data_IF_159117382309
#
_entry.id   IF_159117382309
#
_cell.length_a   1.000
_cell.length_b   1.000
_cell.length_c   1.000
_cell.angle_alpha   90.00
_cell.angle_beta   90.00
_cell.angle_gamma   90.00
#
_symmetry.space_group_name_H-M   'P 1'
#
loop_
_entity.id
_entity.type
_entity.pdbx_description
1 polymer ?
#
# COMPACT_ATOMS: atom_id res chain seq x y z
N UNK A 1 -6.73 3.94 60.11
CA UNK A 1 -7.89 3.67 59.47
C UNK A 1 -7.86 4.95 58.59
N UNK A 2 -7.16 4.15 57.04
CA UNK A 2 -7.20 5.02 55.82
C UNK A 2 -6.52 3.89 55.12
N UNK A 3 -8.01 3.74 53.96
CA UNK A 3 -7.87 2.51 53.09
C UNK A 3 -6.91 2.44 52.02
N UNK A 4 -5.81 1.52 51.99
CA UNK A 4 -5.53 0.93 50.51
C UNK A 4 -5.89 1.09 49.48
N UNK A 5 -6.95 1.28 48.55
CA UNK A 5 -7.45 0.93 47.73
C UNK A 5 -6.89 0.58 46.40
N UNK A 6 -6.73 -0.68 46.30
CA UNK A 6 -6.19 -1.65 45.16
C UNK A 6 -6.52 -1.03 44.06
N UNK A 7 -5.89 0.20 43.17
CA UNK A 7 -6.16 0.38 41.76
C UNK A 7 -5.73 -0.44 40.79
N UNK A 8 -7.07 -1.78 41.01
CA UNK A 8 -6.87 -2.42 39.60
C UNK A 8 -7.06 -1.75 38.58
N UNK A 9 -5.75 -1.10 37.84
CA UNK A 9 -5.94 -1.19 36.41
C UNK A 9 -5.67 -2.04 35.25
N UNK A 10 -7.23 -2.20 34.76
CA UNK A 10 -7.23 -2.78 33.59
C UNK A 10 -6.31 -1.82 32.83
N UNK A 11 -5.96 -2.60 31.65
CA UNK A 11 -5.07 -1.23 30.33
C UNK A 11 -6.54 -1.03 29.63
N UNK A 12 -6.58 0.26 29.34
CA UNK A 12 -7.90 0.58 28.23
C UNK A 12 -7.96 -0.26 27.18
N UNK A 13 -9.24 -0.87 26.88
CA UNK A 13 -9.68 -1.81 26.00
C UNK A 13 -9.04 -1.11 24.89
N UNK A 14 -8.08 -1.42 23.41
CA UNK A 14 -8.11 -1.08 22.39
C UNK A 14 -8.66 -0.63 22.12
N UNK A 15 -8.39 1.08 21.73
CA UNK A 15 -9.36 1.48 20.86
C UNK A 15 -9.57 1.60 19.81
N UNK A 16 -10.60 0.80 18.89
CA UNK A 16 -11.46 0.09 18.06
C UNK A 16 -11.28 1.45 17.28
N UNK A 17 -10.63 2.19 16.75
CA UNK A 17 -10.69 2.98 15.72
C UNK A 17 -12.59 3.33 15.18
N UNK A 18 -13.62 3.90 15.01
CA UNK A 18 -14.76 3.52 14.76
C UNK A 18 -14.77 3.37 13.18
N UNK A 19 -14.98 2.82 12.60
CA UNK A 19 -15.51 2.70 11.36
C UNK A 19 -16.03 4.40 10.35
N UNK A 20 -15.05 4.78 10.05
CA UNK A 20 -15.07 5.82 9.23
C UNK A 20 -15.79 4.89 8.11
N UNK A 21 -17.40 4.82 8.08
CA UNK A 21 -18.27 4.91 7.32
C UNK A 21 -18.53 6.10 6.00
N UNK A 22 -17.65 6.46 5.69
CA UNK A 22 -17.87 7.24 4.70
C UNK A 22 -17.23 6.44 3.55
N UNK A 23 -18.03 5.99 2.29
CA UNK A 23 -17.14 5.37 1.27
C UNK A 23 -15.80 5.65 1.09
N UNK A 24 -14.93 4.80 1.36
CA UNK A 24 -13.40 4.51 0.88
C UNK A 24 -13.23 3.64 0.32
N UNK A 25 -13.20 3.63 -1.24
CA UNK A 25 -12.31 2.68 -1.84
C UNK A 25 -11.80 1.70 -1.42
N UNK A 26 -12.30 0.18 -1.45
CA UNK A 26 -11.30 -0.76 -1.37
C UNK A 26 -10.34 -1.50 -1.57
N UNK A 27 -9.15 -1.69 -0.79
CA UNK A 27 -8.18 -1.73 -2.13
C UNK A 27 -7.32 -2.84 -1.66
N UNK A 28 -7.26 -3.97 -2.28
CA UNK A 28 -6.75 -5.34 -2.29
C UNK A 28 -4.91 -5.34 -2.98
N UNK A 29 -4.31 -5.41 -2.11
CA UNK A 29 -3.08 -5.48 -2.68
C UNK A 29 -2.39 -7.11 -2.72
N UNK A 30 -1.72 -7.65 -3.89
CA UNK A 30 -1.77 -8.69 -4.11
C UNK A 30 -0.42 -9.00 -4.18
N UNK A 31 0.46 -10.10 -3.71
CA UNK A 31 1.67 -10.02 -4.13
C UNK A 31 2.67 -11.49 -3.12
N UNK A 32 3.56 -11.92 -3.78
CA UNK A 32 4.16 -12.43 -2.71
C UNK A 32 4.56 -12.43 -1.49
N UNK A 33 4.73 -13.46 -0.40
CA UNK A 33 5.20 -12.83 0.65
C UNK A 33 6.57 -12.67 1.11
N UNK A 34 7.11 -11.59 0.14
CA UNK A 34 8.54 -10.85 0.54
C UNK A 34 8.18 -9.38 0.70
N UNK A 35 9.09 -8.55 1.08
CA UNK A 35 9.62 -7.49 0.93
C UNK A 35 10.17 -7.01 -0.42
N UNK A 36 9.52 -6.71 -1.57
CA UNK A 36 10.08 -6.66 -2.67
C UNK A 36 9.39 -5.62 -3.43
N UNK A 37 8.56 -6.08 -4.92
CA UNK A 37 8.35 -4.91 -5.35
C UNK A 37 6.92 -4.48 -4.93
N UNK A 38 6.58 -4.90 -4.05
CA UNK A 38 4.92 -4.54 -3.48
C UNK A 38 5.20 -3.71 -2.46
N UNK A 39 6.76 -3.55 -1.80
CA UNK A 39 6.69 -3.05 -0.91
C UNK A 39 6.53 -1.46 -0.66
N UNK A 40 7.15 -0.79 -1.39
CA UNK A 40 6.87 0.50 -1.74
C UNK A 40 5.62 1.11 -2.04
N UNK A 41 4.55 0.49 -2.34
CA UNK A 41 2.96 0.37 -2.22
C UNK A 41 2.12 0.15 -0.63
N UNK A 42 2.80 -1.04 0.27
CA UNK A 42 2.02 -1.58 1.55
C UNK A 42 2.53 -0.04 2.03
N UNK A 43 4.26 0.57 1.81
CA UNK A 43 4.30 1.54 2.95
C UNK A 43 4.00 3.01 2.53
N UNK A 44 3.51 3.30 1.09
CA UNK A 44 2.65 4.20 0.90
C UNK A 44 1.55 4.24 1.49
N UNK A 45 0.71 2.92 1.23
CA UNK A 45 -1.06 2.65 2.20
C UNK A 45 -1.05 3.01 3.65
N UNK A 46 0.36 2.75 4.26
CA UNK A 46 0.77 2.66 6.18
C UNK A 46 0.43 4.04 6.25
N UNK A 47 1.88 4.97 5.26
CA UNK A 47 1.70 6.24 5.82
C UNK A 47 0.83 7.14 5.60
N UNK A 48 -0.22 6.90 4.31
CA UNK A 48 -1.65 7.56 4.45
C UNK A 48 -2.86 7.08 4.92
N UNK A 49 -2.25 6.40 5.62
CA UNK A 49 -3.58 5.40 7.03
C UNK A 49 -4.54 5.12 6.25
N UNK A 50 -4.31 4.30 5.10
CA UNK A 50 -5.14 3.87 4.23
C UNK A 50 -5.66 2.55 4.33
N UNK A 51 -6.80 2.20 5.03
CA UNK A 51 -7.16 0.65 5.11
C UNK A 51 -7.00 -0.01 4.14
N UNK A 52 -5.88 -0.88 3.93
CA UNK A 52 -5.57 -2.13 2.27
C UNK A 52 -6.02 -3.44 3.06
N UNK A 53 -6.31 -4.89 2.47
CA UNK A 53 -6.09 -6.15 2.01
C UNK A 53 -4.67 -6.55 1.95
N UNK A 54 -3.89 -6.78 2.35
CA UNK A 54 -2.68 -7.70 2.08
C UNK A 54 -2.40 -8.81 2.04
N UNK A 55 -3.06 -9.21 0.98
CA UNK A 55 -3.00 -10.67 0.57
C UNK A 55 -1.75 -11.47 -0.60
N UNK A 56 -1.24 -11.87 0.64
CA UNK A 56 0.26 -12.56 0.30
C UNK A 56 -0.13 -13.91 -0.22
N UNK A 57 0.41 -13.72 -0.98
CA UNK A 57 0.42 -15.33 -1.96
C UNK A 57 1.71 -16.04 -1.99
N UNK A 58 1.60 -17.61 -2.10
CA UNK A 58 2.91 -18.69 -1.92
C UNK A 58 2.86 -18.61 -3.64
N UNK A 59 3.96 -19.42 -4.25
CA UNK A 59 4.14 -19.59 -5.66
C UNK A 59 3.23 -20.58 -6.37
N UNK A 60 2.82 -21.79 -5.19
CA UNK A 60 1.74 -22.42 -5.71
C UNK A 60 0.26 -21.94 -6.55
N UNK A 61 -0.22 -20.66 -5.96
CA UNK A 61 -1.32 -19.96 -5.68
C UNK A 61 -1.08 -19.25 -7.04
N UNK A 62 0.20 -18.85 -7.01
CA UNK A 62 0.62 -18.08 -8.50
C UNK A 62 0.23 -18.24 -9.63
N UNK A 63 0.49 -20.21 -9.76
CA UNK A 63 0.23 -20.52 -10.93
C UNK A 63 -1.01 -20.44 -11.62
N UNK A 64 -2.13 -20.38 -10.73
CA UNK A 64 -2.96 -20.56 -11.38
C UNK A 64 -3.61 -18.71 -11.43
N UNK A 65 -3.29 -18.01 -10.53
CA UNK A 65 -3.72 -16.68 -10.43
C UNK A 65 -3.23 -15.87 -11.76
N UNK A 66 -1.52 -16.50 -12.08
CA UNK A 66 -0.62 -15.85 -13.16
C UNK A 66 -1.60 -15.27 -14.55
N UNK A 67 -2.72 -16.42 -15.00
CA UNK A 67 -3.25 -15.74 -16.28
C UNK A 67 -4.34 -15.17 -16.40
N UNK A 68 -4.95 -14.57 -14.85
CA UNK A 68 -5.26 -13.51 -14.76
C UNK A 68 -4.57 -11.94 -14.12
N UNK A 69 -3.39 -12.34 -14.82
CA UNK A 69 -2.96 -10.91 -14.04
C UNK A 69 -2.95 -9.82 -15.57
N UNK A 70 -2.82 -8.70 -14.98
CA UNK A 70 -2.93 -7.39 -16.29
C UNK A 70 -1.33 -8.15 -17.75
N UNK A 71 -0.30 -7.99 -16.81
CA UNK A 71 0.59 -8.48 -17.47
C UNK A 71 1.48 -9.41 -17.38
N UNK A 72 1.09 -11.06 -16.62
CA UNK A 72 1.38 -11.83 -16.29
C UNK A 72 2.70 -11.88 -14.86
N UNK A 73 2.30 -10.69 -14.24
CA UNK A 73 3.13 -10.12 -13.38
C UNK A 73 2.61 -10.06 -12.01
N UNK A 74 3.30 -9.52 -10.98
CA UNK A 74 2.89 -9.18 -9.69
C UNK A 74 4.20 -8.34 -8.96
N UNK A 75 3.68 -7.01 -8.33
CA UNK A 75 2.52 -7.17 -7.65
C UNK A 75 1.20 -6.29 -8.35
N UNK A 76 -0.47 -6.91 -8.30
CA UNK A 76 -1.58 -6.20 -8.35
C UNK A 76 -2.30 -5.61 -7.75
N UNK A 77 -3.34 -4.33 -8.03
CA UNK A 77 -3.80 -4.06 -6.86
C UNK A 77 -5.08 -3.58 -7.45
N UNK A 78 -6.09 -4.18 -6.51
CA UNK A 78 -7.59 -4.18 -7.07
C UNK A 78 -8.40 -3.16 -6.17
N UNK A 79 -8.86 -1.76 -6.89
CA UNK A 79 -9.57 -1.04 -6.53
C UNK A 79 -10.85 -0.84 -6.66
N UNK A 80 -11.80 -0.85 -5.81
CA UNK A 80 -13.31 -1.00 -5.93
C UNK A 80 -13.79 0.35 -5.16
N UNK A 81 -14.36 0.90 -6.40
CA UNK A 81 -14.74 2.33 -6.14
C UNK A 81 -15.76 2.75 -5.34
N UNK A 82 -16.39 3.61 -5.08
CA UNK A 82 -17.93 3.59 -4.30
C UNK A 82 -18.88 3.26 -5.10
N UNK A 83 -19.11 3.13 -6.88
CA UNK A 83 -20.15 2.81 -7.20
C UNK A 83 -20.12 1.26 -7.64
N UNK A 84 -19.61 0.60 -6.71
CA UNK A 84 -19.31 -0.91 -6.80
C UNK A 84 -18.48 -1.23 -8.11
N UNK A 85 -17.72 -0.01 -9.11
CA UNK A 85 -16.72 -0.95 -10.17
C UNK A 85 -15.56 -0.88 -9.47
N UNK A 86 -14.83 -2.08 -10.15
CA UNK A 86 -13.27 -2.65 -9.95
C UNK A 86 -12.39 -2.13 -10.94
N UNK A 87 -11.73 -1.64 -10.62
CA UNK A 87 -10.24 -1.40 -11.57
C UNK A 87 -9.24 -2.32 -10.79
N UNK A 88 -8.38 -3.03 -11.78
CA UNK A 88 -6.97 -3.67 -11.65
C UNK A 88 -5.94 -3.05 -12.23
N UNK A 89 -4.98 -2.42 -11.47
CA UNK A 89 -3.66 -1.65 -11.89
C UNK A 89 -2.32 -2.90 -11.67
N UNK A 90 -1.48 -2.34 -12.46
CA UNK A 90 -0.39 -3.42 -12.28
C UNK A 90 0.49 -2.33 -12.16
N UNK A 91 1.58 -2.55 -12.15
CA UNK A 91 3.25 -1.97 -11.77
C UNK A 91 3.40 -0.78 -10.62
N UNK A 92 4.24 -1.63 -9.40
CA UNK A 92 4.33 -0.48 -7.74
C UNK A 92 4.67 0.38 -7.91
N UNK A 93 5.30 1.13 -8.93
CA UNK A 93 5.89 2.73 -9.06
C UNK A 93 4.29 3.18 -9.30
N UNK A 94 4.04 3.08 -10.60
CA UNK A 94 2.31 3.70 -10.56
C UNK A 94 1.31 3.21 -9.26
N UNK A 95 1.49 2.06 -9.07
CA UNK A 95 0.48 2.27 -7.79
C UNK A 95 0.56 2.69 -6.89
N UNK A 96 2.04 3.11 -5.72
CA UNK A 96 2.85 3.99 -4.25
C UNK A 96 2.31 5.56 -5.09
N UNK A 97 2.70 5.75 -6.69
CA UNK A 97 2.29 7.33 -7.28
C UNK A 97 0.77 7.79 -6.78
N UNK A 98 0.04 6.87 -7.47
CA UNK A 98 -1.57 6.75 -7.22
C UNK A 98 -1.89 6.80 -5.71
N UNK A 99 -1.63 5.96 -4.94
CA UNK A 99 -1.92 6.12 -3.26
C UNK A 99 -1.14 7.21 -2.49
N UNK A 100 -0.02 7.76 -3.24
CA UNK A 100 0.06 9.41 -2.59
C UNK A 100 -0.39 10.16 -3.30
N UNK A 101 -0.85 10.00 -4.07
CA UNK A 101 -1.52 11.35 -4.92
C UNK A 101 -2.94 11.20 -4.75
N UNK A 102 -3.73 9.98 -4.29
CA UNK A 102 -5.06 10.18 -3.88
C UNK A 102 -5.37 10.22 -2.34
N UNK A 103 -4.39 9.60 -1.60
CA UNK A 103 -4.36 9.83 -0.30
C UNK A 103 -3.45 10.42 0.91
N UNK A 104 -2.74 10.83 0.31
CA UNK A 104 -1.83 12.16 1.18
C UNK A 104 -2.57 13.28 1.17
N UNK A 105 -2.68 13.76 2.52
CA UNK A 105 -3.13 14.58 2.92
C UNK A 105 -2.04 15.64 3.53
N UNK A 106 -0.61 15.58 3.75
CA UNK A 106 0.38 16.24 4.38
C UNK A 106 1.23 16.63 2.92
N UNK A 107 1.03 15.72 1.41
CA UNK A 107 1.93 16.42 0.29
C UNK A 107 3.54 16.46 0.00
N UNK A 108 3.54 15.11 1.46
CA UNK A 108 4.84 14.89 1.28
C UNK A 108 5.45 13.83 0.39
N UNK A 109 4.45 13.10 0.15
CA UNK A 109 4.68 11.95 -0.27
C UNK A 109 5.08 11.52 -1.73
N UNK A 110 4.33 12.69 -2.63
CA UNK A 110 4.71 12.78 -4.32
C UNK A 110 4.53 14.25 -4.45
N UNK A 111 5.05 15.24 -4.80
CA UNK A 111 5.02 16.70 -4.82
C UNK A 111 3.95 17.17 -5.98
N UNK A 112 3.38 17.83 -5.86
CA UNK A 112 2.45 18.52 -7.17
C UNK A 112 2.86 19.56 -7.82
N UNK A 113 4.03 19.94 -7.51
CA UNK A 113 4.62 21.17 -8.16
C UNK A 113 5.51 19.72 -9.39
N UNK A 114 5.68 20.59 -10.74
CA UNK A 114 6.06 19.70 -11.79
C UNK A 114 7.07 19.65 -11.78
N UNK A 115 8.30 20.34 -11.86
CA UNK A 115 9.36 20.50 -11.40
C UNK A 115 10.16 19.70 -10.20
N UNK A 116 9.83 19.88 -8.95
CA UNK A 116 9.84 18.90 -7.21
C UNK A 116 9.39 17.76 -7.72
N UNK A 117 8.13 17.14 -9.20
CA UNK A 117 7.90 16.06 -9.13
C UNK A 117 8.43 15.11 -9.97
N UNK A 118 9.45 16.20 -11.21
CA UNK A 118 10.41 15.57 -12.31
C UNK A 118 11.84 15.02 -11.76
N UNK A 119 12.53 16.26 -9.98
CA UNK A 119 13.46 15.83 -9.48
C UNK A 119 13.35 14.46 -8.56
N UNK A 120 12.14 14.05 -8.13
CA UNK A 120 11.51 12.79 -7.75
C UNK A 120 11.96 12.02 -8.53
N UNK A 121 11.29 12.15 -9.86
CA UNK A 121 10.88 10.96 -10.68
C UNK A 121 12.22 10.25 -11.20
N UNK A 122 13.42 11.44 -11.34
CA UNK A 122 14.76 11.55 -11.89
C UNK A 122 15.47 10.09 -10.74
N UNK A 123 15.05 10.62 -9.62
CA UNK A 123 16.06 9.85 -8.56
C UNK A 123 15.09 8.45 -8.84
N UNK A 124 13.82 8.49 -8.53
CA UNK A 124 12.85 6.99 -8.97
C UNK A 124 13.78 6.11 -9.94
N UNK A 125 14.02 7.03 -11.34
CA UNK A 125 14.81 6.22 -12.47
C UNK A 125 15.92 5.58 -11.95
N UNK A 126 16.75 6.88 -11.99
CA UNK A 126 18.13 6.32 -11.69
C UNK A 126 18.46 5.12 -10.10
N UNK A 127 16.94 4.73 -9.44
CA UNK A 127 16.68 3.53 -8.69
C UNK A 127 16.80 2.66 -8.91
N UNK A 128 15.59 2.71 -10.42
CA UNK A 128 15.69 1.68 -11.20
C UNK A 128 16.34 1.03 -12.04
N UNK A 129 17.14 2.09 -12.70
CA UNK A 129 18.62 1.29 -13.32
C UNK A 129 19.48 0.87 -12.60
N UNK A 130 19.86 1.63 -10.99
CA UNK A 130 21.03 0.59 -10.60
C UNK A 130 20.35 -0.90 -9.97
N UNK A 131 19.06 -0.91 -9.85
CA UNK A 131 18.34 -2.15 -9.74
C UNK A 131 18.15 -3.11 -10.77
N UNK A 132 18.21 -2.99 -11.58
CA UNK A 132 18.63 -3.70 -13.23
C UNK A 132 19.55 -4.36 -13.50
N UNK A 133 20.71 -3.36 -13.05
CA UNK A 133 21.98 -3.44 -13.02
C UNK A 133 22.78 -4.59 -12.19
N UNK A 134 21.56 -3.93 -10.95
CA UNK A 134 22.55 -5.33 -10.04
C UNK A 134 21.55 -6.72 -9.69
N UNK A 135 20.64 -6.72 -10.55
CA UNK A 135 20.09 -7.71 -11.05
C UNK A 135 20.49 -8.80 -11.76
N UNK A 136 21.46 -10.10 -11.75
CA UNK A 136 21.61 -10.90 -13.05
C UNK A 136 20.59 -11.37 -13.88
N UNK A 137 21.42 -11.40 -15.15
CA UNK A 137 20.83 -11.28 -16.70
C UNK A 137 20.01 -12.54 -16.43
#
# INVERSE_FOLDING_TARGET
QEQVDHVSGQPPPTASLPPQLAAMPTIKLTYFNIEAAAEKVRLALIMTGTPFEDNRIDFEAWKALKPTTPFGQLPMMEVTEDDGSKKTFAQSVAMMRWVARKFDKTGHLYPADADAGLEMEEVLGLSDDMAREWTPA
#
